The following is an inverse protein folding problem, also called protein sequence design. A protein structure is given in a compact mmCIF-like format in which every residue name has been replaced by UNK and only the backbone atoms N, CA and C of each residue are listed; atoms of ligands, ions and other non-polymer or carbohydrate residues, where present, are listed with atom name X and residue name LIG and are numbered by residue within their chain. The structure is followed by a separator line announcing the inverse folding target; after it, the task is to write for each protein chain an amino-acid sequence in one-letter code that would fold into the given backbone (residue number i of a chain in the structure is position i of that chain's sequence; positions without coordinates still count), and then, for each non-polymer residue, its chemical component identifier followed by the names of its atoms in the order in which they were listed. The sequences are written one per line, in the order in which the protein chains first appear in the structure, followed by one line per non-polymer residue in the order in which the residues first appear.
data_IF_709883603680
#
_entry.id   IF_709883603680
#
_cell.length_a   1.000
_cell.length_b   1.000
_cell.length_c   1.000
_cell.angle_alpha   90.00
_cell.angle_beta   90.00
_cell.angle_gamma   90.00
#
_symmetry.space_group_name_H-M   'P 1'
#
loop_
_entity.id
_entity.type
_entity.pdbx_description
1 polymer ?
#
# COMPACT_ATOMS: atom_id res chain seq x y z
N UNK A 1 3.14 12.46 -37.06
CA UNK A 1 2.81 11.71 -36.35
C UNK A 1 3.05 12.06 -34.30
N UNK A 2 1.90 12.12 -34.16
CA UNK A 2 2.23 12.78 -32.89
C UNK A 2 2.02 11.81 -31.58
N UNK A 3 3.41 11.30 -31.59
CA UNK A 3 4.22 10.23 -30.17
C UNK A 3 3.13 11.11 -29.24
N UNK A 4 2.23 9.84 -29.05
CA UNK A 4 1.44 10.21 -27.59
C UNK A 4 2.86 9.76 -26.74
N UNK A 5 2.49 10.68 -25.60
CA UNK A 5 3.17 11.00 -24.74
C UNK A 5 2.86 10.21 -23.75
N UNK A 6 3.20 8.97 -22.99
CA UNK A 6 2.49 8.47 -21.98
C UNK A 6 2.61 9.31 -20.78
N UNK A 7 2.14 9.22 -19.73
CA UNK A 7 1.79 9.72 -18.37
C UNK A 7 3.48 9.55 -17.96
N UNK A 8 3.99 11.21 -17.40
CA UNK A 8 5.47 11.01 -17.07
C UNK A 8 5.39 10.35 -15.55
N UNK A 9 6.46 9.61 -15.19
CA UNK A 9 6.73 9.07 -13.90
C UNK A 9 6.50 10.77 -12.74
N UNK A 10 5.92 9.89 -11.74
CA UNK A 10 5.76 11.02 -10.75
C UNK A 10 6.93 11.09 -10.02
N UNK A 11 7.80 12.48 -9.63
CA UNK A 11 8.99 12.97 -8.51
C UNK A 11 8.93 13.49 -7.28
N UNK A 12 9.34 12.81 -6.71
CA UNK A 12 9.42 14.10 -5.11
C UNK A 12 8.65 15.34 -5.10
N UNK A 13 8.05 16.18 -6.36
CA UNK A 13 8.14 17.16 -6.01
C UNK A 13 6.18 16.86 -5.68
N UNK A 14 6.08 15.85 -6.80
CA UNK A 14 4.33 15.41 -6.83
C UNK A 14 4.45 15.07 -4.92
N UNK A 15 4.82 13.85 -4.58
CA UNK A 15 4.84 14.07 -2.93
C UNK A 15 4.96 15.05 -2.19
N UNK A 16 5.53 16.69 -2.61
CA UNK A 16 5.17 17.14 -1.96
C UNK A 16 3.60 18.05 -1.92
N UNK A 17 3.18 18.32 -3.06
CA UNK A 17 2.54 18.26 -3.44
C UNK A 17 1.14 17.69 -2.74
N UNK A 18 1.16 16.57 -3.05
CA UNK A 18 -0.07 15.30 -2.04
C UNK A 18 0.66 15.88 -0.63
N UNK A 19 1.65 15.81 -0.08
CA UNK A 19 1.46 16.36 1.61
C UNK A 19 0.82 17.71 1.94
N UNK A 20 1.18 18.57 0.76
CA UNK A 20 0.02 19.92 0.69
C UNK A 20 -1.69 19.63 0.88
N UNK A 21 -2.10 18.79 -0.37
CA UNK A 21 -3.33 18.46 -0.33
C UNK A 21 -3.67 17.47 1.04
N UNK A 22 -2.84 16.97 1.16
CA UNK A 22 -3.24 15.71 2.93
C UNK A 22 -3.44 16.57 4.00
N UNK A 23 -2.45 18.19 4.20
CA UNK A 23 -2.33 18.68 5.28
C UNK A 23 -3.52 18.59 6.43
N UNK A 24 -3.83 18.31 7.02
CA UNK A 24 -5.35 18.20 8.72
C UNK A 24 -6.51 17.27 7.50
N UNK A 25 -5.71 16.36 6.93
CA UNK A 25 -7.14 15.60 6.39
C UNK A 25 -6.31 14.42 6.85
N UNK A 26 -5.30 13.63 6.30
CA UNK A 26 -4.73 12.38 6.42
C UNK A 26 -4.33 12.36 8.21
N UNK A 27 -4.50 11.49 9.03
CA UNK A 27 -3.48 11.16 10.26
C UNK A 27 -2.13 11.39 10.05
N UNK A 28 -1.53 12.40 10.72
CA UNK A 28 0.09 11.73 10.96
C UNK A 28 0.37 11.21 11.71
N UNK A 29 0.53 10.03 11.28
CA UNK A 29 0.71 8.76 12.23
C UNK A 29 2.40 8.83 13.12
N UNK A 30 1.94 8.16 14.12
CA UNK A 30 3.34 8.55 14.77
C UNK A 30 4.52 7.75 14.08
N UNK A 31 6.23 8.27 14.53
CA UNK A 31 7.30 7.60 14.29
C UNK A 31 7.17 6.23 15.38
N UNK A 32 7.05 5.13 15.62
CA UNK A 32 7.22 4.16 17.10
C UNK A 32 8.48 3.73 17.17
N UNK A 33 8.90 3.17 18.18
CA UNK A 33 10.15 2.35 18.83
C UNK A 33 9.17 1.39 19.71
N UNK A 34 10.36 0.21 19.83
CA UNK A 34 10.27 -0.43 20.50
C UNK A 34 11.38 -1.59 20.94
N UNK A 35 11.77 -1.68 21.88
CA UNK A 35 12.94 -1.33 23.29
C UNK A 35 13.11 -2.88 22.71
N UNK A 36 12.16 -4.32 22.57
CA UNK A 36 12.39 -5.49 22.43
C UNK A 36 12.29 -6.15 20.84
N UNK A 37 11.92 -5.29 20.23
CA UNK A 37 12.18 -5.34 18.87
C UNK A 37 13.85 -4.91 18.59
N UNK A 38 14.18 -3.65 19.39
CA UNK A 38 15.63 -3.53 18.77
C UNK A 38 16.47 -4.62 19.54
N UNK A 39 16.12 -5.28 20.69
CA UNK A 39 17.04 -6.07 21.26
C UNK A 39 17.19 -7.10 20.32
N UNK A 40 15.56 -7.70 19.55
CA UNK A 40 15.74 -9.10 18.71
C UNK A 40 16.53 -8.59 17.47
N UNK A 41 16.78 -7.92 17.03
CA UNK A 41 17.14 -7.64 15.86
C UNK A 41 18.68 -7.08 16.02
N UNK A 42 19.01 -6.40 16.75
CA UNK A 42 20.23 -5.99 17.42
C UNK A 42 20.47 -4.37 16.35
N UNK A 43 19.42 -3.66 16.28
CA UNK A 43 18.96 -2.82 15.29
C UNK A 43 18.44 -1.40 16.15
N UNK A 44 18.39 -0.17 15.62
CA UNK A 44 17.35 0.86 15.58
C UNK A 44 16.02 0.91 15.14
N UNK A 45 15.00 0.07 15.74
CA UNK A 45 13.66 0.00 14.35
C UNK A 45 12.83 1.51 15.27
N UNK A 46 12.42 1.75 13.56
CA UNK A 46 11.24 2.65 13.59
C UNK A 46 10.01 2.60 13.20
N UNK A 47 8.93 2.20 13.52
CA UNK A 47 8.07 1.97 12.83
C UNK A 47 6.82 2.98 12.07
N UNK A 48 6.61 3.05 11.04
CA UNK A 48 5.38 4.03 10.77
C UNK A 48 4.04 3.11 10.82
N UNK A 49 2.87 3.26 11.72
CA UNK A 49 2.05 2.59 11.88
C UNK A 49 0.77 3.07 10.79
N UNK A 50 0.58 2.77 9.68
CA UNK A 50 -0.47 3.27 8.81
C UNK A 50 -1.63 2.69 8.94
N UNK A 51 -1.73 1.62 9.74
CA UNK A 51 -2.64 0.83 10.28
C UNK A 51 -3.61 1.87 11.24
N UNK A 52 -2.74 2.87 11.85
CA UNK A 52 -3.36 3.80 12.11
C UNK A 52 -4.39 5.25 11.59
N UNK A 53 -3.93 5.06 10.10
CA UNK A 53 -4.35 6.00 8.94
C UNK A 53 -5.96 5.95 9.33
N UNK A 54 -6.41 6.88 8.98
CA UNK A 54 -7.41 7.18 8.32
C UNK A 54 -8.23 5.64 7.26
N UNK A 55 -9.62 5.12 7.82
CA UNK A 55 -9.55 3.35 7.01
C UNK A 55 -8.72 2.39 7.21
N UNK A 56 -7.98 2.81 8.39
CA UNK A 56 -7.04 1.32 8.69
C UNK A 56 -5.97 1.15 8.28
N UNK A 57 -5.39 2.47 6.61
CA UNK A 57 -4.15 1.70 5.97
C UNK A 57 -4.07 2.79 5.29
N UNK A 58 -2.42 3.15 4.59
CA UNK A 58 -2.04 3.60 3.74
C UNK A 58 -2.55 4.53 2.68
N UNK A 59 -3.85 3.74 2.25
CA UNK A 59 -4.44 3.71 0.82
C UNK A 59 -5.24 4.86 0.66
N UNK A 60 -5.56 5.12 1.99
CA UNK A 60 -6.05 6.57 2.36
C UNK A 60 -5.91 8.13 1.37
N UNK A 61 -3.75 7.55 2.02
CA UNK A 61 -3.17 9.14 1.04
C UNK A 61 -3.55 9.01 -0.12
N UNK A 62 -3.01 8.01 -0.95
CA UNK A 62 -3.33 8.25 -2.73
C UNK A 62 -4.54 8.06 -3.42
N UNK A 63 -5.20 7.58 -2.12
CA UNK A 63 -6.81 7.89 -2.41
C UNK A 63 -7.11 9.24 -2.56
N UNK A 64 -7.79 9.65 -1.34
CA UNK A 64 -7.74 11.32 -1.34
C UNK A 64 -6.69 12.42 -2.37
N UNK A 65 -5.22 12.06 -2.37
CA UNK A 65 -4.43 12.99 -3.38
C UNK A 65 -5.01 12.93 -4.66
N UNK A 66 -5.33 11.52 -4.98
CA UNK A 66 -6.09 11.56 -6.65
C UNK A 66 -7.56 11.74 -7.15
N UNK A 67 -8.40 11.68 -6.00
CA UNK A 67 -9.78 12.51 -6.39
C UNK A 67 -9.20 14.13 -5.96
N UNK A 68 -8.31 14.45 -5.01
CA UNK A 68 -8.06 15.90 -4.97
C UNK A 68 -7.84 16.38 -5.95
N UNK A 69 -6.87 15.69 -6.43
CA UNK A 69 -6.13 16.69 -7.84
C UNK A 69 -7.06 16.39 -9.32
N UNK A 70 -8.37 15.48 -9.00
CA UNK A 70 -9.31 15.97 -10.15
C UNK A 70 -9.78 17.51 -10.79
N UNK A 71 -10.20 17.49 -12.03
CA UNK A 71 -10.88 18.93 -12.22
C UNK A 71 -11.83 18.85 -11.69
N UNK A 72 -12.78 19.99 -11.46
CA UNK A 72 -14.12 20.08 -11.50
C UNK A 72 -15.22 19.25 -11.93
N UNK A 73 -14.64 18.80 -13.03
CA UNK A 73 -15.66 18.10 -14.44
C UNK A 73 -15.89 16.77 -13.71
N UNK A 74 -14.67 16.67 -13.65
CA UNK A 74 -14.21 15.04 -13.36
C UNK A 74 -14.55 15.01 -12.17
N UNK A 75 -14.34 15.81 -10.82
CA UNK A 75 -14.86 15.63 -9.55
C UNK A 75 -16.70 15.52 -9.77
N UNK A 76 -17.31 16.10 -10.60
CA UNK A 76 -19.11 16.23 -10.82
C UNK A 76 -19.44 14.85 -11.30
N UNK A 77 -18.53 14.46 -12.32
CA UNK A 77 -19.02 12.96 -13.11
C UNK A 77 -18.68 12.02 -12.11
N UNK A 78 -17.76 11.94 -10.88
CA UNK A 78 -17.57 10.87 -10.39
C UNK A 78 -16.05 10.25 -10.65
N UNK A 79 -16.02 9.16 -9.46
CA UNK A 79 -14.92 7.76 -10.09
C UNK A 79 -15.33 6.70 -9.91
N UNK A 80 -14.43 5.57 -10.43
CA UNK A 80 -14.78 4.21 -10.65
C UNK A 80 -13.44 3.76 -9.81
N UNK A 81 -13.06 2.45 -9.10
CA UNK A 81 -11.87 2.20 -8.85
C UNK A 81 -12.62 0.18 -8.97
N UNK A 82 -11.44 -0.29 -8.88
CA UNK A 82 -12.03 -1.83 -8.16
C UNK A 82 -10.92 -2.71 -7.48
N UNK A 83 -11.37 -2.52 -6.17
CA UNK A 83 -10.99 -3.58 -5.13
C UNK A 83 -11.94 -4.03 -4.38
N UNK A 84 -10.87 -5.11 -3.53
CA UNK A 84 -11.71 -5.79 -2.54
C UNK A 84 -11.51 -5.51 -0.90
N UNK A 85 -10.73 -4.53 -1.09
CA UNK A 85 -9.96 -4.09 0.48
C UNK A 85 -9.93 -2.91 0.62
N UNK A 86 -8.38 -2.36 1.14
CA UNK A 86 -8.12 -0.98 1.43
C UNK A 86 -8.17 0.04 0.41
N UNK A 87 -7.63 -0.24 -0.80
CA UNK A 87 -8.10 1.16 -2.10
C UNK A 87 -9.72 1.30 -2.17
N UNK A 88 -10.83 -0.25 -1.63
CA UNK A 88 -12.19 0.78 -2.23
C UNK A 88 -12.78 0.90 -1.16
N UNK A 89 -12.02 0.86 0.55
CA UNK A 89 -12.63 2.15 1.22
C UNK A 89 -11.86 3.10 1.07
N UNK A 90 -10.48 3.73 0.60
CA UNK A 90 -10.21 4.55 0.84
C UNK A 90 -10.45 5.42 -0.42
N UNK A 91 -11.02 5.06 -1.26
CA UNK A 91 -11.40 6.16 -2.21
C UNK A 91 -12.76 6.14 -2.29
N UNK A 92 -13.88 5.26 -1.17
CA UNK A 92 -14.90 5.79 -1.14
C UNK A 92 -14.89 6.63 0.29
N UNK A 93 -14.56 6.51 1.12
CA UNK A 93 -13.73 7.86 2.16
C UNK A 93 -13.68 8.78 1.48
N UNK A 94 -12.79 8.78 0.76
CA UNK A 94 -12.30 9.74 0.04
C UNK A 94 -12.98 10.93 -0.78
N UNK A 95 -14.08 9.82 -1.44
CA UNK A 95 -15.18 10.39 -2.31
C UNK A 95 -16.08 11.37 -1.13
N UNK A 96 -16.73 10.75 -0.25
CA UNK A 96 -17.01 11.06 1.02
C UNK A 96 -17.13 12.61 1.74
N UNK A 97 -15.39 12.96 2.07
CA UNK A 97 -14.81 14.21 2.35
C UNK A 97 -15.02 14.84 1.15
N UNK A 98 -14.95 14.93 0.19
CA UNK A 98 -14.95 15.64 -1.34
C UNK A 98 -16.11 16.08 -1.76
N UNK A 99 -17.20 15.12 -1.81
CA UNK A 99 -18.46 15.23 -1.90
C UNK A 99 -18.11 14.76 -4.06
N UNK A 100 -17.34 13.88 -3.90
CA UNK A 100 -17.55 13.22 -5.24
C UNK A 100 -17.75 11.91 -5.47
N UNK A 101 -18.96 11.81 -6.38
CA UNK A 101 -19.54 10.41 -6.31
C UNK A 101 -18.72 9.26 -6.40
N UNK A 102 -18.88 7.96 -5.95
CA UNK A 102 -17.84 6.98 -6.06
C UNK A 102 -18.19 5.86 -6.50
N UNK A 103 -17.76 5.10 -7.06
CA UNK A 103 -18.31 3.78 -7.83
C UNK A 103 -17.29 2.56 -7.87
N UNK A 104 -17.31 1.60 -6.15
CA UNK A 104 -16.60 0.60 -6.03
C UNK A 104 -16.94 -0.76 -7.14
N UNK A 105 -15.83 -1.59 -7.34
CA UNK A 105 -16.19 -2.76 -8.23
C UNK A 105 -15.71 -3.97 -7.29
N UNK A 106 -16.94 -4.20 -6.40
CA UNK A 106 -16.23 -5.48 -5.47
C UNK A 106 -16.27 -7.02 -5.90
N UNK A 107 -16.05 -7.79 -6.03
CA UNK A 107 -16.48 -8.96 -6.27
C UNK A 107 -17.95 -9.67 -4.99
N UNK A 108 -18.57 -11.13 -5.68
CA UNK A 108 -19.70 -11.64 -4.73
C UNK A 108 -19.12 -11.70 -3.53
N UNK A 109 -18.35 -12.27 -3.60
CA UNK A 109 -17.54 -13.22 -2.75
C UNK A 109 -16.92 -12.24 -1.22
N UNK A 110 -16.78 -11.09 -1.75
CA UNK A 110 -16.17 -9.78 -0.75
C UNK A 110 -16.26 -10.22 0.69
N UNK A 111 -15.59 -9.96 1.54
CA UNK A 111 -15.88 -10.34 2.79
C UNK A 111 -17.31 -9.64 3.45
N UNK A 112 -17.87 -9.68 3.97
CA UNK A 112 -19.15 -8.68 4.58
C UNK A 112 -18.63 -7.03 5.28
N UNK A 113 -17.33 -7.51 5.99
CA UNK A 113 -16.86 -6.01 6.95
C UNK A 113 -16.74 -5.23 5.79
N UNK A 114 -15.62 -5.81 4.91
CA UNK A 114 -15.44 -4.84 3.82
C UNK A 114 -16.29 -4.27 2.81
N UNK A 115 -17.21 -4.70 2.49
CA UNK A 115 -18.42 -4.18 2.29
C UNK A 115 -19.23 -3.47 2.86
N UNK A 116 -19.42 -3.48 4.02
CA UNK A 116 -20.28 -2.51 4.83
C UNK A 116 -19.31 -1.79 5.19
N UNK A 117 -18.10 -1.60 5.60
CA UNK A 117 -16.96 -0.26 5.27
C UNK A 117 -17.63 0.45 4.19
N UNK A 118 -17.54 0.22 2.70
CA UNK A 118 -17.64 0.63 2.02
C UNK A 118 -19.39 1.46 1.81
N UNK A 119 -20.09 0.31 1.86
CA UNK A 119 -21.26 0.90 2.04
C UNK A 119 -21.58 2.15 3.29
N UNK A 120 -21.19 1.95 4.00
CA UNK A 120 -20.72 3.01 5.58
C UNK A 120 -19.84 4.55 5.03
N UNK A 121 -19.07 4.31 4.16
CA UNK A 121 -18.49 5.65 3.41
C UNK A 121 -19.68 6.15 2.19
N UNK A 122 -20.64 5.59 1.27
CA UNK A 122 -21.11 6.44 1.03
C UNK A 122 -20.84 5.80 -0.65
N UNK A 123 -19.96 4.85 -0.46
CA UNK A 123 -19.48 3.96 -2.04
C UNK A 123 -20.48 3.26 -2.54
N UNK A 124 -20.92 3.85 -3.99
CA UNK A 124 -22.13 2.78 -4.88
C UNK A 124 -21.30 1.57 -5.02
N UNK A 125 -21.63 0.35 -4.91
CA UNK A 125 -20.77 -0.83 -4.81
C UNK A 125 -21.45 -1.56 -6.39
N UNK A 126 -20.94 -1.99 -7.02
CA UNK A 126 -21.38 -2.66 -8.92
C UNK A 126 -20.36 -4.09 -7.97
N UNK A 127 -21.01 -5.18 -8.07
CA UNK A 127 -21.34 -6.59 -7.92
C UNK A 127 -20.33 -7.23 -9.25
N UNK A 128 -19.72 -8.17 -9.07
CA UNK A 128 -19.06 -9.13 -10.35
C UNK A 128 -18.58 -10.18 -9.48
N UNK A 129 -18.84 -11.64 -10.55
CA UNK A 129 -17.88 -13.05 -10.20
C UNK A 129 -16.83 -12.97 -10.71
N UNK A 130 -15.80 -12.82 -9.86
CA UNK A 130 -14.17 -12.85 -10.38
C UNK A 130 -13.77 -14.25 -10.89
N UNK A 131 -14.54 -15.05 -11.14
CA UNK A 131 -14.30 -16.64 -11.70
C UNK A 131 -14.46 -16.50 -13.37
N UNK A 132 -16.02 -15.47 -13.73
CA UNK A 132 -16.42 -15.50 -14.78
C UNK A 132 -16.29 -14.10 -15.61
N UNK A 133 -15.92 -12.87 -14.61
CA UNK A 133 -16.23 -11.44 -15.25
C UNK A 133 -14.63 -10.87 -15.13
N UNK A 134 -14.35 -9.88 -15.82
CA UNK A 134 -13.35 -9.26 -15.50
C UNK A 134 -13.67 -7.83 -15.26
N UNK A 135 -13.31 -7.10 -13.97
CA UNK A 135 -13.13 -6.38 -13.21
C UNK A 135 -12.56 -5.10 -13.80
N UNK A 136 -12.08 -5.33 -14.57
CA UNK A 136 -11.11 -3.93 -15.81
C UNK A 136 -11.69 -3.93 -16.87
N UNK A 137 -12.76 -4.55 -17.52
CA UNK A 137 -13.11 -4.78 -18.30
C UNK A 137 -14.83 -3.57 -17.85
N UNK A 138 -15.44 -3.77 -16.79
CA UNK A 138 -16.41 -3.47 -16.25
C UNK A 138 -15.75 -2.08 -15.79
N UNK A 139 -15.09 -1.89 -15.07
CA UNK A 139 -14.27 -0.68 -14.69
C UNK A 139 -14.25 0.71 -16.27
N UNK A 140 -13.83 0.07 -16.97
CA UNK A 140 -13.41 0.52 -18.61
C UNK A 140 -14.63 0.85 -19.48
N UNK A 141 -15.91 -0.12 -19.09
CA UNK A 141 -16.86 -0.44 -19.37
C UNK A 141 -17.87 1.25 -18.87
N UNK A 142 -17.71 0.62 -17.64
CA UNK A 142 -18.56 2.04 -16.99
C UNK A 142 -17.51 3.84 -17.00
N UNK A 143 -16.28 3.51 -17.02
CA UNK A 143 -15.97 4.94 -17.12
C UNK A 143 -16.49 4.99 -18.26
N UNK A 144 -16.18 4.14 -19.33
CA UNK A 144 -16.90 5.26 -20.81
C UNK A 144 -18.58 5.57 -21.20
N UNK A 145 -18.74 4.79 -20.30
CA UNK A 145 -20.59 5.00 -20.44
C UNK A 145 -21.20 6.07 -19.63
N UNK A 146 -20.49 6.65 -18.33
CA UNK A 146 -20.77 7.39 -17.25
C UNK A 146 -20.05 8.34 -17.01
N UNK A 147 -18.68 8.08 -17.83
CA UNK A 147 -17.93 9.67 -17.75
C UNK A 147 -17.05 9.66 -16.69
N UNK A 148 -16.78 8.72 -15.68
CA UNK A 148 -15.86 8.26 -14.55
C UNK A 148 -14.91 8.09 -14.65
N UNK A 149 -13.77 8.77 -13.83
CA UNK A 149 -12.23 8.31 -13.73
C UNK A 149 -11.97 7.62 -13.08
N UNK A 150 -11.20 6.72 -13.77
CA UNK A 150 -10.82 5.48 -13.19
C UNK A 150 -9.81 5.78 -12.08
N UNK A 151 -9.96 5.75 -10.91
CA UNK A 151 -8.50 5.57 -10.00
C UNK A 151 -7.80 4.21 -9.84
N UNK A 152 -7.02 3.72 -10.16
CA UNK A 152 -6.22 2.34 -9.97
C UNK A 152 -5.76 2.16 -8.39
N UNK A 153 -5.79 0.90 -8.31
CA UNK A 153 -4.92 0.73 -6.64
C UNK A 153 -3.52 1.34 -6.33
N UNK A 154 -2.82 1.36 -7.78
CA UNK A 154 -1.29 1.60 -7.75
C UNK A 154 -0.87 2.36 -8.56
N UNK A 155 -1.13 2.30 -9.61
CA UNK A 155 -0.53 2.15 -10.90
C UNK A 155 -1.16 3.86 -11.50
N UNK A 156 -0.69 4.86 -10.94
CA UNK A 156 -1.43 5.83 -11.12
C UNK A 156 -0.36 7.20 -10.27
N UNK A 157 -0.30 7.84 -11.31
CA UNK A 157 0.58 9.33 -10.88
C UNK A 157 0.27 9.67 -9.18
N UNK A 158 -0.97 10.21 -9.32
CA UNK A 158 -1.06 10.97 -7.67
C UNK A 158 -1.26 9.96 -6.59
N UNK A 159 -1.62 8.43 -7.18
CA UNK A 159 -1.91 7.63 -5.88
C UNK A 159 -0.18 7.21 -5.49
N UNK A 160 0.70 6.48 -6.72
CA UNK A 160 1.78 7.19 -5.93
C UNK A 160 2.58 8.05 -5.28
N UNK A 161 2.67 9.54 -5.79
CA UNK A 161 2.98 10.34 -4.75
C UNK A 161 2.31 10.39 -3.66
N UNK A 162 1.21 10.61 -3.48
CA UNK A 162 -0.18 10.43 -2.18
C UNK A 162 0.68 9.37 -1.01
N UNK A 163 0.90 8.08 -1.12
CA UNK A 163 1.66 6.98 -0.47
C UNK A 163 3.04 7.78 -0.20
N UNK A 164 3.40 8.04 -0.78
CA UNK A 164 5.57 8.78 -0.16
C UNK A 164 4.69 9.55 0.81
N UNK A 165 3.80 10.04 1.27
CA UNK A 165 3.58 10.61 2.29
C UNK A 165 3.35 10.17 3.38
N UNK A 166 3.83 8.99 3.37
CA UNK A 166 3.91 8.25 5.00
C UNK A 166 5.48 8.12 5.21
N UNK A 167 6.29 7.64 4.04
CA UNK A 167 7.58 7.76 4.24
C UNK A 167 8.34 9.39 4.63
N UNK A 168 8.04 10.23 3.74
CA UNK A 168 8.13 11.59 3.66
C UNK A 168 8.05 12.29 5.46
N UNK A 169 6.43 11.82 5.97
CA UNK A 169 6.65 11.76 7.77
C UNK A 169 7.64 11.58 8.68
N UNK A 170 7.56 9.73 7.61
CA UNK A 170 8.34 9.24 8.56
C UNK A 170 10.08 9.48 8.39
N UNK A 171 10.82 10.01 8.23
CA UNK A 171 11.90 10.48 7.72
C UNK A 171 12.07 11.71 8.38
N UNK A 172 11.09 12.92 8.10
CA UNK A 172 10.65 14.03 8.98
C UNK A 172 10.63 13.91 10.59
N UNK A 173 10.13 12.96 11.14
CA UNK A 173 9.96 12.94 12.42
C UNK A 173 11.38 11.68 12.87
N UNK A 174 11.95 11.14 11.92
CA UNK A 174 12.50 9.93 12.53
C UNK A 174 14.28 10.48 12.55
N UNK A 175 13.90 11.64 11.76
CA UNK A 175 15.38 11.53 11.11
C UNK A 175 15.77 11.03 10.25
N UNK A 176 17.36 10.36 9.18
CA UNK A 176 18.08 9.54 8.00
C UNK A 176 17.93 8.23 9.26
N UNK A 177 17.46 7.61 8.11
CA UNK A 177 17.49 5.77 7.83
C UNK A 177 18.48 5.33 7.25
N UNK A 178 19.11 4.51 8.22
CA UNK A 178 20.29 3.68 6.99
C UNK A 178 19.48 2.29 5.95
N UNK A 179 18.01 1.98 6.37
CA UNK A 179 17.86 0.89 6.12
C UNK A 179 16.07 1.16 5.92
N UNK A 180 15.28 1.45 4.29
CA UNK A 180 13.48 1.41 4.66
C UNK A 180 12.94 0.25 4.05
N UNK A 181 12.06 -0.34 4.86
CA UNK A 181 11.63 -1.52 4.43
C UNK A 181 10.23 -1.43 4.61
N UNK A 182 9.68 -1.69 3.11
CA UNK A 182 8.10 -1.68 2.80
C UNK A 182 7.70 -2.66 2.09
N UNK A 183 6.09 -2.86 2.47
CA UNK A 183 5.48 -4.06 2.13
C UNK A 183 5.05 -3.67 0.47
N UNK A 184 5.31 -4.68 -0.45
CA UNK A 184 5.32 -4.73 -2.07
C UNK A 184 3.93 -5.66 -2.45
N UNK A 185 3.44 -5.07 -3.09
CA UNK A 185 2.12 -6.07 -4.04
C UNK A 185 2.34 -4.96 -5.31
N UNK A 186 1.23 -4.64 -6.31
CA UNK A 186 1.42 -3.46 -7.48
C UNK A 186 2.36 -2.63 -7.28
N UNK A 187 3.38 -2.08 -6.40
CA UNK A 187 4.70 -1.16 -6.35
C UNK A 187 4.07 0.34 -5.55
N UNK A 188 3.01 1.02 -6.10
CA UNK A 188 2.44 1.86 -5.56
C UNK A 188 2.65 2.56 -4.43
N UNK A 189 3.04 1.55 -2.93
CA UNK A 189 3.66 2.47 -1.88
C UNK A 189 5.00 2.31 -1.92
N UNK A 190 5.79 1.37 -2.42
CA UNK A 190 7.39 1.22 -2.52
C UNK A 190 7.61 2.46 -3.52
N UNK A 191 7.18 2.39 -4.38
CA UNK A 191 7.42 3.70 -5.76
C UNK A 191 7.69 4.89 -4.91
N UNK A 192 6.22 5.12 -4.46
CA UNK A 192 6.36 6.76 -3.47
C UNK A 192 7.70 6.82 -2.16
N UNK A 193 7.38 5.50 -1.95
CA UNK A 193 8.74 5.71 -0.59
C UNK A 193 9.98 5.49 -1.23
N UNK A 194 10.46 4.95 -2.29
CA UNK A 194 11.84 5.48 -2.69
C UNK A 194 12.08 6.63 -3.52
N UNK A 195 11.08 7.05 -3.96
CA UNK A 195 11.17 8.88 -4.47
C UNK A 195 10.90 9.75 -3.21
N UNK A 196 10.48 9.51 -1.90
CA UNK A 196 10.73 10.14 -1.20
C UNK A 196 12.65 10.24 -0.29
N UNK A 197 13.15 8.42 -0.11
CA UNK A 197 13.97 8.40 0.46
C UNK A 197 15.33 8.84 -0.34
N UNK A 198 15.20 8.47 -1.95
CA UNK A 198 16.04 9.58 -3.18
C UNK A 198 16.32 10.59 -2.81
N UNK A 199 15.03 11.61 -1.92
CA UNK A 199 15.13 13.16 -2.23
C UNK A 199 15.27 13.67 -0.40
N UNK A 200 15.22 13.00 0.22
CA UNK A 200 15.51 13.25 1.47
C UNK A 200 16.59 12.61 2.32
N UNK A 201 17.17 11.18 1.65
CA UNK A 201 17.94 10.49 2.90
C UNK A 201 18.82 9.39 1.58
N UNK A 202 19.86 10.14 0.91
CA UNK A 202 19.90 9.85 -0.65
C UNK A 202 21.09 8.40 -0.35
N UNK A 203 21.21 8.21 0.72
CA UNK A 203 22.07 6.93 1.41
C UNK A 203 21.20 5.76 1.98
N UNK A 204 20.49 5.96 1.96
CA UNK A 204 19.53 5.07 2.61
C UNK A 204 18.71 3.90 1.53
N UNK A 205 18.86 2.73 2.37
CA UNK A 205 18.90 1.75 1.49
C UNK A 205 17.74 1.38 1.54
N UNK A 206 16.58 1.23 0.50
CA UNK A 206 15.70 0.89 0.73
C UNK A 206 15.13 -0.60 -0.25
N UNK A 207 14.74 -1.41 0.44
CA UNK A 207 13.74 -2.49 0.32
C UNK A 207 12.83 -2.55 0.15
N UNK A 208 11.74 -3.48 -0.93
CA UNK A 208 10.89 -4.14 -0.74
C UNK A 208 10.23 -5.27 -0.42
N UNK A 209 9.43 -5.90 0.03
CA UNK A 209 9.01 -7.04 0.91
C UNK A 209 7.66 -7.69 0.60
N UNK A 210 7.60 -8.96 -0.56
CA UNK A 210 6.31 -9.88 -0.83
C UNK A 210 6.28 -10.99 -0.05
N UNK A 211 5.22 -11.51 -0.09
CA UNK A 211 4.58 -12.75 0.18
C UNK A 211 5.90 -13.90 -0.41
N UNK A 212 6.65 -15.09 0.01
CA UNK A 212 7.32 -15.94 -0.85
C UNK A 212 6.54 -16.35 -1.81
N UNK A 213 5.19 -16.59 -1.65
CA UNK A 213 4.40 -17.06 -2.92
C UNK A 213 4.03 -16.40 -3.86
N UNK A 214 4.42 -14.63 -3.30
CA UNK A 214 3.76 -14.06 -4.67
C UNK A 214 5.19 -12.72 -5.01
N UNK A 215 6.05 -13.24 -5.28
CA UNK A 215 7.41 -12.90 -5.48
C UNK A 215 7.44 -12.53 -6.72
N UNK A 216 6.36 -11.42 -7.37
CA UNK A 216 6.06 -11.05 -8.97
C UNK A 216 7.52 -9.85 -9.09
N UNK A 217 7.19 -9.15 -8.41
CA UNK A 217 8.22 -7.86 -7.65
C UNK A 217 9.75 -8.45 -8.14
N UNK A 218 10.22 -8.86 -7.17
CA UNK A 218 11.63 -9.47 -6.98
C UNK A 218 11.68 -10.47 -8.01
N UNK A 219 11.00 -10.69 -8.81
CA UNK A 219 11.63 -11.69 -10.11
C UNK A 219 11.71 -11.00 -11.32
N UNK A 220 10.59 -9.81 -11.17
CA UNK A 220 10.65 -8.24 -12.15
C UNK A 220 11.80 -7.42 -12.00
N UNK A 221 12.21 -7.50 -10.37
CA UNK A 221 13.64 -6.50 -10.61
C UNK A 221 14.75 -7.23 -11.33
N UNK A 222 14.58 -8.31 -10.62
CA UNK A 222 16.42 -9.01 -11.03
C UNK A 222 16.30 -9.88 -12.71
N UNK A 223 14.87 -9.77 -13.09
CA UNK A 223 15.15 -9.73 -14.63
C UNK A 223 15.50 -8.39 -15.52
N UNK A 224 14.49 -7.66 -14.77
CA UNK A 224 14.94 -6.11 -15.21
C UNK A 224 13.33 -5.58 -16.78
N UNK A 225 12.60 -6.50 -16.14
CA UNK A 225 10.75 -6.38 -17.19
C UNK A 225 10.31 -6.95 -16.09
N UNK A 226 8.86 -6.71 -16.01
CA UNK A 226 7.84 -6.87 -15.02
C UNK A 226 7.26 -8.46 -15.89
N UNK A 227 7.70 -9.12 -14.54
CA UNK A 227 7.26 -10.74 -14.52
C UNK A 227 5.60 -10.72 -14.51
N UNK A 228 4.78 -11.88 -14.64
CA UNK A 228 3.73 -11.67 -14.33
C UNK A 228 3.23 -13.36 -13.52
N UNK A 229 2.79 -13.89 -12.76
CA UNK A 229 2.69 -14.70 -12.10
C UNK A 229 1.00 -15.22 -12.13
N UNK A 230 0.95 -16.46 -11.60
CA UNK A 230 -0.42 -16.91 -11.07
C UNK A 230 -0.99 -16.28 -9.93
N UNK A 231 -2.11 -16.06 -9.81
CA UNK A 231 -2.79 -15.42 -8.47
C UNK A 231 -2.16 -15.99 -6.93
N UNK A 232 -1.19 -15.66 -6.30
CA UNK A 232 -0.26 -16.28 -5.13
C UNK A 232 -1.47 -16.57 -4.19
N UNK A 233 -1.14 -17.76 -3.11
CA UNK A 233 -1.50 -18.52 -2.12
C UNK A 233 -0.73 -17.88 -1.13
N UNK A 234 -1.73 -16.59 -0.09
CA UNK A 234 -0.54 -16.34 1.05
C UNK A 234 -1.35 -15.61 1.80
N UNK A 235 -1.74 -15.30 2.87
CA UNK A 235 -2.32 -14.58 3.71
C UNK A 235 -2.34 -13.74 3.60
N UNK A 236 -1.13 -12.91 2.78
CA UNK A 236 -0.90 -11.20 3.09
C UNK A 236 -2.01 -10.93 1.57
N UNK A 237 -3.31 -10.45 1.93
CA UNK A 237 -4.02 -10.38 1.05
C UNK A 237 -4.54 -9.25 -0.07
N UNK A 238 -3.51 -8.43 0.78
CA UNK A 238 -3.69 -6.91 0.18
C UNK A 238 -1.75 -7.11 -0.89
N UNK A 239 -0.77 -8.19 -0.75
CA UNK A 239 -0.38 -8.12 -1.72
C UNK A 239 -0.07 -9.32 -2.41
N UNK A 240 -1.44 -9.53 -3.17
CA UNK A 240 -1.74 -10.80 -4.04
C UNK A 240 -1.93 -10.35 -5.30
N UNK A 241 -1.25 -9.17 -6.23
CA UNK A 241 -0.63 -9.00 -7.48
C UNK A 241 -0.41 -9.75 -7.76
N UNK A 242 -0.47 -10.06 -9.22
CA UNK A 242 0.57 -11.04 -10.04
C UNK A 242 1.34 -10.42 -11.04
N UNK A 243 1.34 -8.97 -10.77
CA UNK A 243 2.49 -8.67 -11.80
C UNK A 243 2.32 -7.04 -11.03
N UNK A 244 3.77 -6.28 -11.09
CA UNK A 244 3.71 -4.83 -10.77
C UNK A 244 3.33 -3.67 -12.41
N UNK A 245 2.90 -2.49 -11.55
CA UNK A 245 2.28 -1.29 -12.37
C UNK A 245 3.72 -0.99 -13.46
N UNK A 246 2.86 -0.27 -14.63
CA UNK A 246 3.79 0.12 -15.85
C UNK A 246 4.42 1.54 -15.13
N UNK A 247 3.64 2.54 -14.17
CA UNK A 247 4.21 3.25 -13.51
C UNK A 247 5.12 3.45 -12.38
N UNK A 248 5.19 1.91 -11.50
CA UNK A 248 5.65 1.89 -10.40
C UNK A 248 6.96 1.30 -10.24
N UNK A 249 7.03 0.30 -11.65
CA UNK A 249 8.29 -0.77 -11.79
C UNK A 249 9.69 0.22 -11.80
N UNK A 250 9.52 1.06 -12.79
CA UNK A 250 10.23 1.94 -13.53
C UNK A 250 11.34 2.79 -12.41
N UNK A 251 10.63 3.26 -11.37
CA UNK A 251 10.92 3.86 -9.96
C UNK A 251 11.36 2.58 -9.18
N UNK A 252 10.51 1.69 -9.12
CA UNK A 252 11.66 0.96 -8.03
C UNK A 252 12.46 0.00 -8.94
N UNK A 253 12.95 -0.29 -9.90
CA UNK A 253 14.14 -0.51 -10.47
C UNK A 253 15.19 0.73 -10.49
N UNK A 254 15.27 1.77 -10.78
CA UNK A 254 16.06 2.84 -10.92
C UNK A 254 16.55 3.39 -8.94
N UNK A 255 15.51 3.40 -8.13
CA UNK A 255 15.71 3.61 -7.19
C UNK A 255 15.61 2.55 -5.48
N UNK A 256 14.97 1.74 -5.91
CA UNK A 256 15.71 0.13 -4.65
C UNK A 256 16.39 -0.57 -5.20
N UNK A 257 17.02 -1.26 -3.95
CA UNK A 257 17.93 -1.66 -3.47
C UNK A 257 17.68 -3.25 -3.73
N UNK A 258 16.81 -4.03 -3.42
CA UNK A 258 16.25 -5.15 -3.46
C UNK A 258 14.88 -5.11 -3.07
N UNK A 259 14.13 -6.24 -3.32
CA UNK A 259 13.03 -6.87 -2.80
C UNK A 259 13.29 -8.37 -2.45
N UNK A 260 13.05 -8.71 -1.15
CA UNK A 260 13.02 -10.11 -0.28
C UNK A 260 11.75 -10.48 -0.51
N UNK A 261 11.43 -11.52 0.33
CA UNK A 261 10.52 -12.34 0.40
C UNK A 261 10.38 -13.11 1.98
N UNK A 262 9.01 -13.16 2.45
CA UNK A 262 9.07 -13.45 3.54
C UNK A 262 7.82 -14.73 3.63
N UNK A 263 7.86 -15.78 4.54
CA UNK A 263 6.91 -16.81 4.81
C UNK A 263 5.43 -16.18 5.34
N UNK A 264 4.50 -16.40 4.76
CA UNK A 264 3.05 -16.89 5.72
C UNK A 264 3.28 -16.82 7.13
N UNK A 265 4.44 -18.02 7.62
CA UNK A 265 4.59 -18.24 9.13
C UNK A 265 5.67 -17.03 9.96
N UNK A 266 6.00 -16.12 9.01
CA UNK A 266 7.11 -15.07 9.48
C UNK A 266 5.89 -13.93 10.01
N UNK A 267 4.50 -14.02 8.69
CA UNK A 267 3.73 -12.78 8.82
C UNK A 267 3.36 -12.90 10.34
N UNK A 268 2.43 -14.17 10.36
CA UNK A 268 1.70 -14.58 12.00
C UNK A 268 2.61 -14.21 12.92
N UNK A 269 3.80 -14.50 12.76
CA UNK A 269 4.81 -14.32 14.12
C UNK A 269 5.06 -12.74 14.54
N UNK A 270 5.03 -11.81 13.21
CA UNK A 270 5.17 -10.87 12.94
C UNK A 270 3.66 -9.75 13.74
N UNK A 271 2.58 -10.65 13.49
CA UNK A 271 0.89 -10.16 14.17
C UNK A 271 0.81 -10.25 15.36
N UNK A 272 1.50 -11.31 16.16
CA UNK A 272 1.87 -11.62 17.41
C UNK A 272 2.46 -10.88 18.15
N UNK A 273 3.23 -10.88 17.03
CA UNK A 273 4.52 -9.51 18.06
C UNK A 273 3.86 -8.06 18.40
N UNK A 274 3.21 -7.68 17.30
CA UNK A 274 2.37 -6.71 17.49
C UNK A 274 1.49 -6.48 17.78
N UNK A 275 0.74 -7.22 18.02
CA UNK A 275 -0.29 -7.25 19.80
C UNK A 275 0.16 -7.36 20.87
N UNK A 276 1.17 -8.55 20.98
CA UNK A 276 1.79 -8.30 22.73
C UNK A 276 2.47 -7.77 22.71
N UNK A 277 3.42 -7.53 22.10
CA UNK A 277 4.93 -6.46 22.35
C UNK A 277 4.22 -4.19 22.45
N UNK A 278 3.92 -4.13 20.89
CA UNK A 278 3.52 -2.92 20.39
C UNK A 278 2.00 -2.58 20.61
N UNK A 279 1.13 -3.14 21.13
CA UNK A 279 -0.39 -3.46 21.12
C UNK A 279 -0.79 -2.63 20.06
N UNK A 280 -0.64 -3.02 18.79
CA UNK A 280 -1.58 -2.54 17.63
C UNK A 280 -1.55 -3.90 16.77
N UNK A 281 -2.96 -3.60 16.25
CA UNK A 281 -3.74 -4.59 15.14
C UNK A 281 -3.25 -3.97 14.05
N UNK A 282 -2.21 -5.15 13.28
CA UNK A 282 -1.83 -5.24 11.63
C UNK A 282 -2.24 -6.32 11.38
N UNK A 283 -2.59 -6.01 9.93
CA UNK A 283 -3.17 -6.85 9.51
C UNK A 283 -1.74 -8.03 8.56
N UNK A 284 -2.21 -8.83 8.13
CA UNK A 284 -0.90 -10.05 7.62
C UNK A 284 0.09 -8.99 6.20
N UNK A 285 -0.30 -8.29 5.48
CA UNK A 285 0.40 -7.72 4.39
C UNK A 285 1.24 -6.67 5.35
N UNK A 286 -0.01 -5.75 6.33
CA UNK A 286 0.76 -4.39 7.14
C UNK A 286 2.29 -5.14 7.96
N UNK A 287 2.43 -6.71 8.00
CA UNK A 287 3.64 -7.46 8.45
C UNK A 287 5.16 -7.63 7.86
N UNK A 288 4.51 -7.38 6.21
CA UNK A 288 5.81 -7.62 4.98
C UNK A 288 7.29 -7.14 5.73
N UNK A 289 7.14 -5.70 6.21
CA UNK A 289 8.09 -4.94 6.29
C UNK A 289 8.91 -5.27 7.56
N UNK A 290 7.99 -5.84 8.46
CA UNK A 290 8.75 -5.94 10.06
C UNK A 290 9.01 -7.36 10.43
N UNK A 291 8.31 -8.52 8.96
CA UNK A 291 9.02 -9.47 8.96
C UNK A 291 10.02 -9.79 8.51
N UNK A 292 10.72 -9.17 7.44
CA UNK A 292 11.71 -9.05 6.66
C UNK A 292 13.36 -8.49 8.08
N UNK A 293 12.59 -7.93 8.41
CA UNK A 293 13.85 -7.35 9.80
C UNK A 293 13.61 -8.62 10.44
N UNK A 294 12.62 -8.94 10.79
CA UNK A 294 12.63 -9.81 12.40
C UNK A 294 13.31 -11.41 11.95
N UNK A 295 12.88 -12.07 10.46
CA UNK A 295 13.71 -12.87 10.26
C UNK A 295 15.02 -13.10 9.54
N UNK A 296 15.87 -11.61 9.40
CA UNK A 296 16.98 -11.17 8.84
C UNK A 296 17.21 -11.38 7.48
N UNK A 297 16.12 -11.13 6.65
CA UNK A 297 15.85 -11.71 5.05
C UNK A 297 16.35 -10.16 4.59
N UNK A 298 16.49 -9.04 5.64
CA UNK A 298 17.20 -7.96 5.42
C UNK A 298 18.18 -7.68 6.55
N UNK A 299 19.78 -7.19 6.34
CA UNK A 299 20.71 -7.37 7.48
C UNK A 299 20.84 -6.32 8.37
N UNK A 300 19.78 -6.05 8.97
CA UNK A 300 19.91 -5.00 9.87
C UNK A 300 20.58 -4.40 10.99
N UNK A 301 21.12 -5.61 11.58
CA UNK A 301 21.91 -5.31 12.69
C UNK A 301 23.07 -4.17 12.61
N UNK A 302 23.24 -3.49 13.68
CA UNK A 302 23.82 -1.97 13.91
C UNK A 302 23.45 -1.07 12.62
N UNK A 303 21.73 -0.77 12.56
CA UNK A 303 21.68 -0.09 11.42
C UNK A 303 20.72 0.72 12.36
N UNK A 304 20.45 1.98 11.81
CA UNK A 304 18.56 2.58 11.78
C UNK A 304 17.92 2.16 10.56
N UNK A 305 16.67 1.79 11.15
CA UNK A 305 15.65 1.43 10.37
C UNK A 305 14.49 1.50 10.27
N UNK A 306 13.85 2.51 9.12
CA UNK A 306 12.67 2.47 9.06
C UNK A 306 11.56 1.28 8.44
N UNK A 307 10.67 1.17 8.96
CA UNK A 307 9.55 -0.23 8.65
C UNK A 307 7.92 0.83 8.53
N UNK A 308 7.76 0.89 7.23
CA UNK A 308 6.38 0.87 7.00
C UNK A 308 5.17 -0.30 7.61
N UNK A 309 4.27 -0.14 8.18
CA UNK A 309 2.96 -0.87 8.84
C UNK A 309 2.07 -0.35 8.21
N UNK A 310 1.53 -0.98 7.01
CA UNK A 310 0.61 -0.79 5.94
C UNK A 310 -0.60 -0.63 6.31
N UNK A 311 -1.24 -1.47 7.28
CA UNK A 311 -2.54 -1.61 7.41
C UNK A 311 -2.72 -2.63 8.55
N UNK A 312 -3.85 -2.06 9.32
CA UNK A 312 -4.31 -3.34 9.92
C UNK A 312 -5.79 -3.58 9.85
N UNK A 313 -6.70 -3.78 8.39
CA UNK A 313 -7.66 -4.40 7.94
C UNK A 313 -7.93 -5.75 8.44
N UNK A 314 -8.02 -6.50 9.32
CA UNK A 314 -8.33 -7.86 9.50
C UNK A 314 -9.91 -8.18 10.31
N UNK A 315 -10.38 -9.09 9.92
CA UNK A 315 -11.31 -9.50 10.61
C UNK A 315 -10.93 -9.92 11.77
N UNK A 316 -11.21 -9.49 13.28
CA UNK A 316 -10.96 -9.99 14.35
C UNK A 316 -11.59 -11.76 14.52
N UNK A 317 -11.85 -12.12 13.95
CA UNK A 317 -11.65 -13.51 14.25
C UNK A 317 -10.81 -14.30 13.46
N UNK A 318 -10.29 -14.23 12.31
CA UNK A 318 -9.26 -14.49 11.29
C UNK A 318 -7.73 -13.93 12.15
N UNK A 319 -8.13 -13.08 12.75
CA UNK A 319 -6.71 -11.91 13.26
C UNK A 319 -6.36 -13.18 14.86
N UNK A 320 -7.48 -13.31 15.17
CA UNK A 320 -7.29 -14.26 16.70
C UNK A 320 -6.68 -15.84 16.26
N UNK A 321 -7.62 -16.35 15.46
CA UNK A 321 -6.85 -17.58 14.56
C UNK A 321 -5.61 -17.42 14.01
N UNK A 322 -5.11 -16.98 13.34
CA UNK A 322 -3.88 -16.27 13.05
C UNK A 322 -2.79 -16.40 13.96
N UNK A 323 -3.23 -15.73 14.82
CA UNK A 323 -2.10 -15.45 16.18
C UNK A 323 -2.03 -16.85 17.52
N UNK A 324 -4.02 -17.05 17.66
CA UNK A 324 -3.59 -18.79 18.37
C UNK A 324 -2.16 -19.69 18.71
N UNK A 325 -1.97 -20.10 19.53
CA UNK A 325 -1.24 -21.01 19.42
C UNK A 325 -1.74 -22.14 18.71
N UNK A 326 -0.58 -22.63 17.60
CA UNK A 326 -0.96 -24.09 17.15
C UNK A 326 -0.73 -25.27 18.02
N UNK A 327 -2.60 -25.93 18.17
CA UNK A 327 -2.65 -26.91 19.13
C UNK A 327 -1.64 -28.11 18.99
#
# INVERSE_FOLDING_TARGET
MNAQTGPSLPTYADVEAAAVRLKGIAHHTPAMSSATANRRTQASLVFKPENLQRMGAFKFRGGYNAIASLSPEQKKAGVVTYSSGNHAQAIAYAGQLLGVPTTIIMPNDAPAAKVAATEGYGGQIIRYDRYTENRLEIGNRLSAERGLTIIPPYDHPDVIAGQGTATKELIEDAGPLDILLVPLGGGGLLAGAALVAKALNPDCRVFGVEPEAGNDGQQSLRKGEIVAIGVPKTIADGAQTAFLGDLTFPIIQREVEDIVTVSDAALVDAMRFFAERMKLVVEPTGCLAAAAAFTGAVPVAGKRVGIILSGGNVDLAGFAAFIAPSA
#
